data_IF_727357283677
#
_entry.id   IF_727357283677
#
_cell.length_a   1.000
_cell.length_b   1.000
_cell.length_c   1.000
_cell.angle_alpha   90.00
_cell.angle_beta   90.00
_cell.angle_gamma   90.00
#
_symmetry.space_group_name_H-M   'P 1'
#
loop_
_entity.id
_entity.type
_entity.pdbx_description
1 polymer ?
#
# COMPACT_ATOMS: atom_id res chain seq x y z
N UNK A 1 10.34 4.17 19.53
CA UNK A 1 10.31 5.46 19.53
C UNK A 1 10.70 6.55 17.89
N UNK A 2 8.93 7.33 18.07
CA UNK A 2 9.04 8.09 16.72
C UNK A 2 10.08 9.48 17.05
N UNK A 3 10.42 10.10 16.42
CA UNK A 3 11.68 11.45 16.19
C UNK A 3 10.77 12.52 17.60
N UNK A 4 11.05 13.39 17.97
CA UNK A 4 10.86 14.72 18.48
C UNK A 4 10.61 15.55 17.83
N UNK A 5 9.31 15.70 17.75
CA UNK A 5 9.09 17.17 17.10
C UNK A 5 7.71 17.20 16.62
N UNK A 6 6.90 16.39 17.00
CA UNK A 6 5.33 16.13 16.08
C UNK A 6 5.49 16.02 14.51
N UNK A 7 4.31 15.38 14.26
CA UNK A 7 4.49 15.47 12.77
C UNK A 7 5.07 14.33 11.83
N UNK A 8 4.77 13.12 11.52
CA UNK A 8 5.73 12.08 10.71
C UNK A 8 4.83 11.33 9.46
N UNK A 9 4.20 12.54 9.17
CA UNK A 9 3.67 12.23 7.30
C UNK A 9 3.80 13.45 6.71
N UNK A 10 2.69 13.18 5.74
CA UNK A 10 2.83 14.51 4.65
C UNK A 10 1.19 14.98 5.04
N UNK A 11 0.76 16.41 4.78
CA UNK A 11 -0.40 16.97 4.72
C UNK A 11 -1.38 17.65 4.02
N UNK A 12 -2.15 17.34 3.46
CA UNK A 12 -2.91 17.86 2.35
C UNK A 12 -4.24 18.62 3.08
N UNK A 13 -4.17 19.94 3.65
CA UNK A 13 -5.44 20.82 4.45
C UNK A 13 -4.91 20.09 6.01
N UNK A 14 -5.88 19.41 6.12
CA UNK A 14 -5.97 19.29 7.34
C UNK A 14 -5.26 17.07 7.44
N UNK A 15 -5.27 16.64 6.65
CA UNK A 15 -4.93 15.14 6.29
C UNK A 15 -3.55 15.26 7.06
N UNK A 16 -3.44 14.20 7.79
CA UNK A 16 -2.44 13.71 8.21
C UNK A 16 -2.13 12.02 8.40
N UNK A 17 -1.45 11.60 7.64
CA UNK A 17 -0.96 10.23 7.31
C UNK A 17 0.54 9.65 7.82
N UNK A 18 0.19 8.27 9.19
CA UNK A 18 1.46 7.83 9.88
C UNK A 18 1.69 6.36 9.27
N UNK A 19 2.72 5.88 10.07
CA UNK A 19 2.83 4.15 9.57
C UNK A 19 2.67 3.54 11.21
N UNK A 20 3.40 4.92 12.18
CA UNK A 20 3.01 4.72 13.52
C UNK A 20 1.57 4.18 14.01
N UNK A 21 1.17 3.40 15.13
CA UNK A 21 -0.02 2.97 16.31
C UNK A 21 -0.95 3.99 15.60
N UNK A 22 -1.94 3.61 16.35
CA UNK A 22 -2.91 5.11 16.38
C UNK A 22 -3.16 5.80 17.99
N UNK A 23 -2.48 4.87 18.60
CA UNK A 23 -1.87 5.14 20.03
C UNK A 23 -0.66 6.19 19.91
N UNK A 24 0.11 6.36 19.33
CA UNK A 24 1.28 7.04 18.98
C UNK A 24 1.19 8.42 18.01
N UNK A 25 0.68 8.13 16.96
CA UNK A 25 -0.01 9.25 16.17
C UNK A 25 -1.08 9.61 15.70
N UNK A 26 -1.62 10.69 16.44
CA UNK A 26 -3.35 10.84 15.99
C UNK A 26 -3.12 11.29 14.59
N UNK A 27 -4.70 10.34 14.50
CA UNK A 27 -5.26 10.09 12.44
C UNK A 27 -6.31 11.45 12.83
N UNK A 28 -6.66 12.75 11.96
CA UNK A 28 -7.87 13.24 11.96
C UNK A 28 -8.89 11.80 11.28
N UNK A 29 -10.19 11.71 11.53
CA UNK A 29 -11.29 11.04 11.31
C UNK A 29 -12.06 10.10 11.93
N UNK A 30 -12.53 8.74 12.53
CA UNK A 30 -13.40 8.53 12.94
C UNK A 30 -13.20 7.37 12.92
N UNK A 31 -12.68 6.64 14.18
CA UNK A 31 -12.22 4.87 14.05
C UNK A 31 -13.50 4.03 14.15
N UNK A 32 -13.31 2.95 13.24
CA UNK A 32 -14.81 2.46 13.15
C UNK A 32 -15.09 1.56 13.82
N UNK A 33 -14.38 1.42 15.60
CA UNK A 33 -14.64 0.87 16.58
C UNK A 33 -15.89 1.85 16.60
N UNK A 34 -15.79 3.64 16.97
CA UNK A 34 -16.57 4.22 17.41
C UNK A 34 -18.01 4.59 15.98
N UNK A 35 -17.96 3.45 15.40
CA UNK A 35 -19.35 3.92 14.24
C UNK A 35 -20.10 3.04 14.64
N UNK A 36 -20.79 3.68 14.40
CA UNK A 36 -22.42 2.66 14.57
C UNK A 36 -22.27 1.85 13.48
N UNK A 37 -23.36 0.64 13.37
CA UNK A 37 -23.18 -0.09 12.66
C UNK A 37 -23.50 -0.02 11.39
N UNK A 38 -24.73 0.88 10.73
CA UNK A 38 -24.73 1.91 9.70
C UNK A 38 -23.54 2.75 8.96
N UNK A 39 -23.03 3.15 9.82
CA UNK A 39 -21.70 4.21 9.61
C UNK A 39 -20.67 3.64 8.70
N UNK A 40 -20.14 2.49 10.18
CA UNK A 40 -19.18 1.10 9.18
C UNK A 40 -19.43 0.55 8.09
N UNK A 41 -21.05 0.33 7.89
CA UNK A 41 -21.20 -0.33 6.64
C UNK A 41 -21.24 0.58 5.31
N UNK A 42 -21.56 2.03 5.74
CA UNK A 42 -21.73 3.03 4.91
C UNK A 42 -20.02 3.36 4.67
N UNK A 43 -18.81 3.29 5.34
CA UNK A 43 -17.26 2.93 5.50
C UNK A 43 -16.92 2.38 4.94
N UNK A 44 -17.19 0.89 5.11
CA UNK A 44 -16.64 -0.09 4.39
C UNK A 44 -16.97 0.17 2.06
N UNK A 45 -18.51 0.48 2.79
CA UNK A 45 -18.87 1.11 1.35
C UNK A 45 -18.49 1.64 0.30
N UNK A 46 -17.93 2.94 0.91
CA UNK A 46 -16.73 3.82 0.32
C UNK A 46 -15.48 3.06 -0.18
N UNK A 47 -14.93 2.21 0.77
CA UNK A 47 -14.04 1.59 0.21
C UNK A 47 -14.03 0.69 -1.05
N UNK A 48 -15.40 0.16 -0.87
CA UNK A 48 -15.49 -1.09 -1.60
C UNK A 48 -15.58 -0.27 -3.18
N UNK A 49 -15.76 1.41 -3.07
CA UNK A 49 -16.63 1.78 -3.98
C UNK A 49 -14.98 2.33 -5.18
N UNK A 50 -14.18 2.79 -4.42
CA UNK A 50 -12.81 3.43 -4.59
C UNK A 50 -11.82 2.45 -4.99
N UNK A 51 -11.39 1.16 -3.95
CA UNK A 51 -10.72 0.16 -4.89
C UNK A 51 -11.30 -1.20 -5.56
N UNK A 52 -10.42 -1.67 -6.11
CA UNK A 52 -10.60 -2.81 -7.23
C UNK A 52 -10.98 -4.08 -5.58
N UNK A 53 -11.53 -4.99 -6.62
CA UNK A 53 -11.65 -5.98 -5.87
C UNK A 53 -10.71 -6.52 -5.12
N UNK A 54 -9.67 -6.55 -6.18
CA UNK A 54 -8.21 -7.18 -5.37
C UNK A 54 -7.78 -6.47 -4.21
N UNK A 55 -7.75 -4.73 -4.73
CA UNK A 55 -7.62 -3.76 -3.77
C UNK A 55 -8.29 -3.91 -1.99
N UNK A 56 -9.97 -4.00 -2.32
CA UNK A 56 -10.79 -4.21 -1.19
C UNK A 56 -10.33 -5.26 -0.53
N UNK A 57 -10.20 -6.64 -1.08
CA UNK A 57 -9.62 -8.16 -0.36
C UNK A 57 -8.24 -7.64 0.42
N UNK A 58 -7.59 -6.79 0.03
CA UNK A 58 -5.90 -6.99 0.29
C UNK A 58 -6.71 -5.62 1.94
N UNK A 59 -7.36 -4.37 1.70
CA UNK A 59 -7.35 -4.11 3.08
C UNK A 59 -8.25 -5.00 3.83
N UNK A 60 -8.85 -5.81 3.32
CA UNK A 60 -9.87 -6.80 4.52
C UNK A 60 -8.70 -7.73 5.42
N UNK A 61 -7.68 -8.06 4.40
CA UNK A 61 -6.45 -8.70 4.56
C UNK A 61 -5.96 -8.63 5.69
N UNK A 62 -5.34 -7.40 5.76
CA UNK A 62 -4.61 -6.26 6.19
C UNK A 62 -5.27 -6.02 7.56
N UNK A 63 -6.68 -5.89 7.63
CA UNK A 63 -7.29 -5.21 8.45
C UNK A 63 -7.20 -6.23 9.72
N UNK A 64 -7.87 -7.49 9.52
CA UNK A 64 -7.92 -9.07 9.90
C UNK A 64 -6.42 -9.25 10.62
N UNK A 65 -5.06 -9.36 9.94
CA UNK A 65 -3.97 -9.47 10.28
C UNK A 65 -3.91 -8.74 11.67
N UNK A 66 -4.21 -7.29 11.91
CA UNK A 66 -4.21 -6.43 12.77
C UNK A 66 -4.83 -7.31 14.08
N UNK A 67 -6.04 -7.88 14.05
CA UNK A 67 -6.73 -8.48 15.00
C UNK A 67 -5.84 -9.45 15.79
N UNK A 68 -5.13 -10.68 15.38
CA UNK A 68 -4.46 -11.41 16.34
C UNK A 68 -3.66 -10.48 17.30
N UNK A 69 -3.01 -9.31 17.07
CA UNK A 69 -2.46 -8.44 17.66
C UNK A 69 -3.34 -7.68 18.98
N UNK A 70 -4.08 -7.54 18.74
CA UNK A 70 -5.46 -7.21 19.77
C UNK A 70 -5.20 -8.38 20.91
N UNK A 71 -6.10 -9.59 20.30
CA UNK A 71 -6.50 -10.43 21.30
C UNK A 71 -5.10 -11.40 21.66
N UNK A 72 -3.67 -10.93 21.17
CA UNK A 72 -2.45 -11.08 22.57
C UNK A 72 -2.39 -10.06 23.15
N UNK A 73 -2.92 -8.80 23.41
CA UNK A 73 -2.80 -7.29 23.94
C UNK A 73 -1.64 -6.88 24.14
N UNK A 74 -1.18 -6.57 22.27
CA UNK A 74 -0.05 -5.44 22.20
C UNK A 74 -0.46 -4.21 23.23
N UNK A 75 0.98 -3.98 23.80
CA UNK A 75 0.54 -2.35 23.88
C UNK A 75 0.23 -1.30 23.24
N UNK A 76 0.23 -1.64 21.83
CA UNK A 76 -0.16 -0.50 20.90
C UNK A 76 -2.04 -0.46 20.38
N UNK A 77 -1.80 0.18 19.78
CA UNK A 77 -3.45 0.29 19.05
C UNK A 77 -3.61 -0.48 18.10
N UNK A 78 -4.02 -1.46 18.13
CA UNK A 78 -3.87 -2.54 16.77
C UNK A 78 -5.57 -3.15 16.74
N UNK A 79 -5.96 -4.23 15.50
CA UNK A 79 -6.94 -4.83 15.23
C UNK A 79 -7.93 -3.92 14.52
N UNK A 80 -8.72 -4.20 13.97
CA UNK A 80 -9.59 -3.72 13.00
C UNK A 80 -10.61 -2.70 13.52
N UNK A 81 -10.94 -2.39 14.79
CA UNK A 81 -11.54 -1.08 15.39
C UNK A 81 -11.17 -0.02 15.55
N UNK A 82 -9.89 -0.17 14.87
CA UNK A 82 -8.73 1.28 15.28
C UNK A 82 -8.41 1.73 13.69
N UNK A 83 -8.99 1.30 12.66
CA UNK A 83 -8.64 1.77 11.29
C UNK A 83 -9.30 2.97 11.41
N UNK A 84 -9.22 3.91 10.84
CA UNK A 84 -9.30 5.52 10.91
C UNK A 84 -10.16 5.65 9.25
N UNK A 85 -11.20 6.50 9.14
CA UNK A 85 -11.89 7.24 7.95
C UNK A 85 -11.55 8.89 7.99
N UNK A 86 -11.08 8.86 7.00
CA UNK A 86 -11.37 10.15 7.08
C UNK A 86 -11.81 10.94 5.51
N UNK A 87 -12.74 11.78 5.76
CA UNK A 87 -12.89 12.60 4.68
C UNK A 87 -12.60 14.30 4.83
N UNK A 88 -12.20 14.44 3.89
CA UNK A 88 -11.19 16.16 3.75
C UNK A 88 -11.84 16.62 2.14
N UNK A 89 -12.41 18.06 2.83
CA UNK A 89 -13.21 18.80 1.94
C UNK A 89 -14.52 17.53 1.35
N UNK A 90 -15.65 18.81 0.97
CA UNK A 90 -16.83 18.17 0.37
C UNK A 90 -16.39 17.25 -0.70
N UNK A 91 -17.22 16.06 -0.86
CA UNK A 91 -17.71 14.65 -1.57
C UNK A 91 -18.10 15.62 -2.88
N UNK A 92 -17.21 16.08 -3.98
CA UNK A 92 -17.62 16.23 -4.98
C UNK A 92 -16.76 15.42 -6.22
N UNK A 93 -17.99 15.76 -7.56
CA UNK A 93 -17.92 15.15 -9.08
C UNK A 93 -16.89 16.07 -9.36
N UNK A 94 -16.57 17.26 -9.46
CA UNK A 94 -15.60 18.31 -9.78
C UNK A 94 -14.63 19.38 -8.94
N UNK A 95 -14.87 19.14 -7.75
CA UNK A 95 -13.83 19.60 -7.14
C UNK A 95 -13.31 18.93 -6.10
N UNK A 96 -11.83 18.72 -5.88
CA UNK A 96 -11.29 18.18 -5.33
C UNK A 96 -11.08 17.70 -4.08
N UNK A 97 -11.31 16.46 -3.50
CA UNK A 97 -11.40 15.97 -1.99
C UNK A 97 -10.75 15.07 -1.89
N UNK A 98 -10.64 14.43 -0.78
CA UNK A 98 -9.87 13.57 -0.23
C UNK A 98 -10.27 12.53 0.65
N UNK A 99 -10.45 11.22 0.59
CA UNK A 99 -10.26 9.48 1.55
C UNK A 99 -9.44 9.38 2.11
N UNK A 100 -9.19 9.32 3.29
CA UNK A 100 -7.79 8.88 3.87
C UNK A 100 -8.59 7.32 4.77
N UNK A 101 -8.02 6.51 4.41
CA UNK A 101 -8.28 5.31 5.21
C UNK A 101 -7.02 4.08 5.34
N UNK A 102 -6.83 4.25 6.84
CA UNK A 102 -5.52 3.37 7.84
C UNK A 102 -5.68 3.31 8.90
N UNK A 103 -4.29 2.33 9.33
CA UNK A 103 -3.93 2.22 10.65
C UNK A 103 -2.59 1.63 10.71
N UNK A 104 -2.30 0.96 11.93
CA UNK A 104 -0.82 0.71 11.75
C UNK A 104 -0.43 0.13 10.72
N UNK A 105 -0.67 -0.74 10.14
CA UNK A 105 0.07 -1.69 9.08
C UNK A 105 -0.63 -0.87 7.43
N UNK A 106 -1.87 0.11 7.46
CA UNK A 106 -2.46 0.29 6.24
C UNK A 106 -2.17 2.01 6.12
N UNK A 107 -2.10 2.70 4.85
CA UNK A 107 -2.07 3.98 4.65
C UNK A 107 -2.77 3.93 3.23
N UNK A 108 -4.45 4.43 3.08
CA UNK A 108 -4.46 5.23 1.85
C UNK A 108 -5.00 5.98 2.18
N UNK A 109 -4.74 7.03 0.82
CA UNK A 109 -4.56 8.42 0.69
C UNK A 109 -5.30 9.03 -0.44
N UNK A 110 -6.11 9.14 -1.02
CA UNK A 110 -6.74 9.10 -2.24
C UNK A 110 -7.41 10.30 -2.40
N UNK A 111 -6.74 11.04 -3.10
CA UNK A 111 -7.42 12.18 -3.43
C UNK A 111 -8.07 12.18 -5.47
N UNK A 112 -9.80 12.99 -5.19
CA UNK A 112 -9.93 12.80 -6.35
C UNK A 112 -10.75 14.04 -7.08
N UNK A 113 -10.44 14.35 -8.14
CA UNK A 113 -10.17 15.59 -8.41
C UNK A 113 -11.18 15.06 -9.88
N UNK A 114 -12.16 15.16 -9.83
CA UNK A 114 -13.41 14.56 -10.79
C UNK A 114 -12.95 13.00 -11.56
N UNK A 115 -12.50 13.15 -12.93
CA UNK A 115 -12.16 11.96 -13.77
C UNK A 115 -10.74 11.90 -13.30
N UNK A 116 -9.86 12.89 -12.78
CA UNK A 116 -8.53 12.59 -12.45
C UNK A 116 -8.63 12.08 -11.00
N UNK A 117 -7.40 11.07 -10.37
CA UNK A 117 -7.19 11.07 -8.87
C UNK A 117 -5.62 10.62 -8.75
N UNK A 118 -5.23 10.52 -7.60
CA UNK A 118 -4.23 9.57 -7.02
C UNK A 118 -4.13 8.69 -5.97
N UNK A 119 -3.67 7.87 -5.52
CA UNK A 119 -3.87 7.31 -4.15
C UNK A 119 -1.87 6.93 -3.80
N UNK A 120 -1.85 8.33 -3.45
CA UNK A 120 0.01 8.31 -2.67
C UNK A 120 -0.51 9.70 -1.87
N UNK A 121 0.75 9.20 -0.60
CA UNK A 121 1.33 8.17 -0.58
C UNK A 121 -0.15 6.88 0.22
N UNK A 122 1.02 5.63 -0.55
CA UNK A 122 0.49 4.55 -0.28
C UNK A 122 1.18 3.30 0.50
N UNK A 123 0.85 2.88 2.06
CA UNK A 123 1.14 1.75 2.76
C UNK A 123 0.57 0.92 2.75
N UNK A 124 0.89 -0.86 2.52
CA UNK A 124 0.84 -1.81 2.55
C UNK A 124 1.53 -2.51 3.71
N UNK A 125 1.47 -3.14 4.57
CA UNK A 125 1.88 -3.80 5.91
C UNK A 125 1.47 -5.10 6.46
N UNK A 126 1.57 -5.86 7.07
CA UNK A 126 0.82 -6.69 7.74
C UNK A 126 1.44 -7.42 8.97
N UNK A 127 1.38 -7.48 10.33
CA UNK A 127 1.89 -8.18 11.45
C UNK A 127 0.34 -8.88 12.30
N UNK A 128 0.35 -10.57 11.87
CA UNK A 128 1.61 -11.13 11.40
C UNK A 128 1.14 -11.37 9.73
N UNK A 129 2.33 -11.65 9.18
CA UNK A 129 2.03 -12.01 7.63
C UNK A 129 1.23 -13.07 7.20
N UNK A 130 0.73 -13.88 8.38
CA UNK A 130 -0.01 -15.16 8.04
C UNK A 130 -0.60 -15.20 9.34
N UNK A 131 -2.53 -15.51 8.88
CA UNK A 131 -2.82 -15.48 10.18
C UNK A 131 -4.10 -16.95 9.63
N UNK A 132 -4.88 -17.17 11.08
CA UNK A 132 -6.02 -17.89 10.41
C UNK A 132 -7.33 -17.27 10.72
N UNK A 133 -8.16 -17.50 10.11
CA UNK A 133 -9.35 -16.84 10.15
C UNK A 133 -10.87 -17.83 9.73
N UNK A 134 -11.80 -17.98 10.57
CA UNK A 134 -12.85 -19.05 10.38
C UNK A 134 -12.35 -20.18 9.57
N UNK A 135 -11.35 -20.90 10.24
CA UNK A 135 -10.47 -22.59 9.90
C UNK A 135 -9.95 -22.29 8.62
N UNK A 136 -9.55 -20.96 8.25
CA UNK A 136 -8.91 -20.41 6.64
C UNK A 136 -7.49 -20.03 7.08
N UNK A 137 -6.82 -20.81 6.33
CA UNK A 137 -4.90 -19.72 6.41
C UNK A 137 -4.98 -18.51 5.57
N UNK A 138 -4.54 -17.43 5.70
CA UNK A 138 -4.84 -16.19 5.04
C UNK A 138 -3.04 -15.81 4.96
N UNK A 139 -2.48 -15.61 4.02
CA UNK A 139 -1.29 -15.16 3.58
C UNK A 139 -1.30 -13.37 2.76
N UNK A 140 -1.06 -12.81 3.99
CA UNK A 140 -1.78 -11.41 3.35
C UNK A 140 -0.34 -10.77 2.89
N UNK A 141 -0.81 -10.12 1.24
CA UNK A 141 0.14 -9.33 0.64
C UNK A 141 0.97 -10.72 0.06
N UNK A 142 0.27 -11.66 0.09
CA UNK A 142 1.26 -12.80 -0.75
C UNK A 142 1.05 -12.53 -2.33
N UNK A 143 0.42 -11.82 -2.97
CA UNK A 143 0.47 -12.04 -4.52
C UNK A 143 1.75 -11.11 -4.86
N UNK A 144 2.10 -9.75 -4.16
CA UNK A 144 2.86 -8.67 -3.95
C UNK A 144 4.85 -9.68 -3.85
N UNK A 145 4.75 -10.98 -3.34
CA UNK A 145 5.48 -11.86 -2.90
C UNK A 145 5.74 -12.88 -4.39
N UNK A 146 5.00 -13.32 -4.49
CA UNK A 146 4.39 -14.63 -5.48
C UNK A 146 4.73 -13.98 -7.05
N UNK A 147 4.44 -12.79 -7.36
CA UNK A 147 4.91 -12.38 -8.25
C UNK A 147 6.00 -11.91 -8.19
N UNK A 148 6.41 -11.00 -7.72
CA UNK A 148 8.05 -10.88 -7.23
C UNK A 148 8.81 -12.09 -7.44
N UNK A 149 8.84 -13.59 -6.43
CA UNK A 149 9.82 -14.51 -6.70
C UNK A 149 9.68 -15.12 -8.19
N UNK A 150 8.09 -14.87 -9.03
CA UNK A 150 8.35 -15.56 -10.27
C UNK A 150 8.83 -14.76 -11.19
N UNK A 151 8.93 -13.57 -11.14
CA UNK A 151 9.90 -12.73 -11.67
C UNK A 151 11.45 -13.10 -11.72
N UNK A 152 11.60 -12.95 -9.97
CA UNK A 152 13.00 -13.77 -9.71
C UNK A 152 13.62 -14.64 -10.23
N UNK A 153 12.43 -15.77 -10.66
CA UNK A 153 13.15 -16.92 -10.88
C UNK A 153 13.09 -17.19 -12.48
N UNK A 154 12.18 -16.31 -13.44
CA UNK A 154 12.30 -16.27 -14.91
C UNK A 154 13.74 -15.39 -15.37
N UNK A 155 14.12 -14.40 -14.12
CA UNK A 155 15.79 -14.27 -14.95
C UNK A 155 16.97 -14.79 -15.14
N UNK A 156 17.58 -14.56 -15.96
CA UNK A 156 19.07 -15.37 -16.28
C UNK A 156 19.56 -15.06 -14.87
N UNK A 157 20.78 -16.12 -14.71
CA UNK A 157 21.97 -16.12 -13.78
C UNK A 157 22.81 -14.85 -14.09
N UNK A 158 23.13 -14.30 -15.35
CA UNK A 158 23.43 -13.05 -15.62
C UNK A 158 22.51 -11.71 -15.24
N UNK A 159 21.02 -11.78 -15.65
CA UNK A 159 20.37 -10.81 -14.65
C UNK A 159 20.58 -10.91 -13.20
N UNK A 160 19.96 -12.09 -12.41
CA UNK A 160 20.31 -12.40 -11.19
C UNK A 160 21.56 -11.78 -10.47
N UNK A 161 22.60 -11.49 -10.93
CA UNK A 161 23.66 -10.62 -10.28
C UNK A 161 23.14 -9.05 -10.70
N UNK A 162 22.83 -8.98 -11.06
CA UNK A 162 22.12 -7.37 -11.37
C UNK A 162 21.16 -6.73 -10.36
N UNK A 163 20.01 -7.72 -10.12
CA UNK A 163 19.07 -7.48 -9.28
C UNK A 163 19.41 -7.61 -7.67
N UNK A 164 20.25 -7.98 -7.50
CA UNK A 164 19.98 -8.42 -5.92
C UNK A 164 21.59 -6.86 -5.29
N UNK A 165 21.63 -6.14 -4.91
CA UNK A 165 22.60 -5.12 -4.30
C UNK A 165 22.99 -5.95 -3.20
N UNK A 166 24.38 -5.39 -3.44
CA UNK A 166 25.54 -5.63 -2.26
C UNK A 166 25.49 -5.40 -1.04
N UNK A 167 23.88 -5.05 -0.97
CA UNK A 167 23.78 -4.74 0.77
C UNK A 167 22.60 -4.44 1.09
N UNK A 168 21.72 -4.79 2.39
CA UNK A 168 20.69 -5.28 2.41
C UNK A 168 19.35 -3.79 2.79
N UNK A 169 18.70 -3.89 2.23
CA UNK A 169 16.90 -2.66 2.67
C UNK A 169 16.62 -3.35 3.53
N UNK A 170 17.10 -2.41 4.93
CA UNK A 170 16.20 -3.00 6.05
C UNK A 170 15.21 -1.77 6.12
N UNK A 171 14.91 -0.82 6.01
CA UNK A 171 14.05 0.16 6.43
C UNK A 171 13.35 1.01 5.09
N UNK A 172 12.66 1.60 4.74
CA UNK A 172 12.16 2.22 3.57
C UNK A 172 12.91 3.18 2.98
N UNK A 173 13.25 2.93 2.04
CA UNK A 173 14.31 4.00 0.72
C UNK A 173 13.59 5.51 0.96
N UNK A 174 12.62 5.50 0.30
CA UNK A 174 11.55 6.77 0.69
C UNK A 174 10.67 6.41 1.54
N UNK A 175 10.65 7.38 2.51
CA UNK A 175 9.24 7.30 3.67
C UNK A 175 8.37 8.74 3.51
N UNK A 176 7.64 8.96 4.95
CA UNK A 176 7.02 10.29 5.07
C UNK A 176 8.22 11.44 5.52
N UNK A 177 7.83 12.47 4.94
CA UNK A 177 7.88 13.57 4.82
C UNK A 177 9.56 13.47 3.89
N UNK A 178 10.00 12.78 3.46
CA UNK A 178 10.72 12.59 2.42
C UNK A 178 10.05 13.39 0.58
N UNK A 179 9.25 13.45 0.04
CA UNK A 179 8.24 14.28 -0.85
C UNK A 179 9.03 14.87 -1.95
N UNK A 180 9.17 14.23 -3.28
CA UNK A 180 10.23 14.86 -4.07
C UNK A 180 11.58 14.74 -3.85
N UNK A 181 11.83 13.43 -3.39
CA UNK A 181 13.38 13.04 -3.24
C UNK A 181 13.13 11.97 -4.60
N UNK A 182 14.42 12.20 -5.16
CA UNK A 182 14.33 11.24 -6.37
C UNK A 182 15.03 9.71 -6.10
N UNK A 183 14.50 8.88 -5.77
CA UNK A 183 15.22 7.45 -6.22
C UNK A 183 16.42 7.32 -7.07
N UNK A 184 17.63 6.53 -6.58
CA UNK A 184 18.57 6.10 -7.51
C UNK A 184 18.27 5.20 -8.49
N UNK A 185 18.16 4.61 -9.65
CA UNK A 185 17.74 3.48 -10.10
C UNK A 185 18.15 2.54 -9.65
N UNK A 186 18.06 1.10 -9.45
CA UNK A 186 18.77 0.00 -8.98
C UNK A 186 18.60 -1.39 -9.51
N UNK A 187 19.61 -2.17 -10.17
CA UNK A 187 19.06 -3.03 -10.33
C UNK A 187 18.87 -3.76 -12.29
N UNK A 188 18.18 -4.23 -12.25
CA UNK A 188 17.76 -4.85 -14.20
C UNK A 188 16.89 -3.67 -14.81
N UNK A 189 17.19 -2.91 -15.61
CA UNK A 189 16.57 -1.96 -16.31
C UNK A 189 15.12 -3.01 -17.11
N UNK A 190 14.17 -2.70 -17.83
CA UNK A 190 12.92 -3.54 -18.15
C UNK A 190 13.56 -3.74 -19.46
N UNK A 191 14.34 -2.19 -20.01
CA UNK A 191 14.91 -2.74 -21.52
C UNK A 191 16.02 -3.76 -21.98
N UNK A 192 16.29 -4.75 -20.86
CA UNK A 192 17.16 -5.56 -20.69
C UNK A 192 16.60 -7.29 -20.38
N UNK A 193 15.10 -6.86 -20.05
CA UNK A 193 13.78 -8.31 -20.18
C UNK A 193 13.71 -8.67 -21.60
N UNK A 194 13.24 -9.50 -21.67
CA UNK A 194 12.56 -10.48 -22.59
C UNK A 194 11.48 -9.83 -22.33
N UNK A 195 10.74 -10.76 -23.32
CA UNK A 195 9.06 -10.04 -23.24
C UNK A 195 8.64 -10.73 -22.40
N UNK A 196 8.47 -12.01 -22.28
CA UNK A 196 7.87 -12.85 -20.78
C UNK A 196 8.03 -11.65 -19.65
N UNK A 197 9.72 -11.34 -19.34
CA UNK A 197 9.89 -10.85 -17.99
C UNK A 197 9.08 -9.57 -17.93
N UNK A 198 9.11 -9.06 -19.24
CA UNK A 198 8.38 -7.78 -18.84
C UNK A 198 7.04 -7.60 -18.82
N UNK A 199 6.57 -8.72 -19.17
CA UNK A 199 4.96 -8.94 -18.69
C UNK A 199 4.76 -9.38 -17.06
N UNK A 200 5.56 -9.80 -16.41
CA UNK A 200 5.94 -10.18 -15.45
C UNK A 200 6.24 -9.18 -14.33
N UNK A 201 7.34 -8.22 -14.59
CA UNK A 201 7.44 -6.97 -13.81
C UNK A 201 6.04 -5.97 -14.08
N UNK A 202 5.34 -6.21 -15.40
CA UNK A 202 3.97 -5.27 -15.01
C UNK A 202 2.99 -5.94 -14.18
N UNK A 203 2.83 -7.48 -13.66
CA UNK A 203 2.05 -8.54 -12.89
C UNK A 203 2.84 -8.24 -11.33
N UNK A 204 4.12 -7.69 -11.40
CA UNK A 204 4.77 -6.42 -9.75
C UNK A 204 4.07 -5.74 -9.72
N UNK A 205 4.15 -4.60 -10.84
CA UNK A 205 3.61 -3.20 -10.54
C UNK A 205 1.97 -2.84 -10.81
N UNK A 206 1.17 -4.09 -10.78
CA UNK A 206 0.00 -4.55 -11.19
C UNK A 206 -0.59 -4.68 -9.41
N UNK A 207 0.31 -5.18 -8.82
CA UNK A 207 0.08 -5.46 -7.21
C UNK A 207 -0.04 -4.20 -6.19
N UNK A 208 0.33 -2.75 -6.56
CA UNK A 208 0.39 -1.85 -5.96
C UNK A 208 -0.49 -1.11 -7.13
N UNK A 209 -0.21 -0.85 -8.51
CA UNK A 209 -0.99 0.03 -9.23
C UNK A 209 -2.46 -0.28 -9.43
N UNK A 210 -2.97 -1.69 -9.02
CA UNK A 210 -4.66 -1.75 -9.38
C UNK A 210 -5.23 -2.18 -7.94
N UNK A 211 -4.83 -1.58 -6.54
CA UNK A 211 -5.29 -1.26 -5.26
C UNK A 211 -6.80 -0.37 -5.38
N UNK A 212 -6.45 0.50 -6.41
CA UNK A 212 -7.89 1.28 -6.67
C UNK A 212 -8.28 1.13 -8.21
N UNK A 213 -9.68 1.39 -7.54
CA UNK A 213 -10.87 0.89 -8.95
C UNK A 213 -10.22 1.12 -10.52
N UNK A 214 -10.39 0.50 -11.26
CA UNK A 214 -10.58 0.55 -12.91
C UNK A 214 -10.54 1.78 -13.62
N UNK A 215 -11.81 2.45 -12.90
CA UNK A 215 -11.40 4.11 -13.64
C UNK A 215 -9.86 4.89 -13.26
N UNK A 216 -9.27 4.71 -12.49
CA UNK A 216 -7.85 5.17 -12.40
C UNK A 216 -6.68 4.16 -12.73
N UNK A 217 -6.98 3.21 -12.32
CA UNK A 217 -5.96 2.05 -12.28
C UNK A 217 -5.77 1.87 -13.91
N UNK A 218 -6.49 1.67 -14.56
CA UNK A 218 -6.63 1.36 -16.01
C UNK A 218 -5.35 2.66 -16.50
N UNK A 219 -5.60 4.23 -16.48
CA UNK A 219 -4.84 5.20 -16.62
C UNK A 219 -3.43 5.07 -16.30
N UNK A 220 -3.31 4.50 -15.10
CA UNK A 220 -1.66 4.33 -14.31
C UNK A 220 -1.02 2.93 -15.16
N UNK A 221 -1.69 2.40 -15.22
CA UNK A 221 -0.77 0.88 -16.20
C UNK A 221 -0.42 1.22 -17.48
N UNK A 222 -1.67 2.03 -18.05
CA UNK A 222 -1.06 2.25 -19.25
C UNK A 222 0.30 3.42 -19.15
N UNK A 223 0.15 4.23 -18.77
CA UNK A 223 1.23 5.06 -18.52
C UNK A 223 2.74 4.61 -17.58
N UNK A 224 2.48 3.51 -16.91
CA UNK A 224 3.33 2.59 -16.38
C UNK A 224 4.47 1.92 -17.28
N UNK A 225 2.83 1.44 -18.47
CA UNK A 225 3.69 0.36 -19.64
C UNK A 225 4.78 1.19 -20.49
N UNK A 226 4.01 2.59 -21.12
CA UNK A 226 4.71 3.44 -21.98
C UNK A 226 5.60 3.81 -21.23
N UNK A 227 5.85 3.62 -20.24
CA UNK A 227 7.45 4.50 -19.61
C UNK A 227 8.34 2.97 -19.20
N UNK A 228 7.70 1.66 -19.12
CA UNK A 228 8.28 0.58 -18.80
C UNK A 228 9.73 0.51 -19.12
N UNK A 229 10.44 0.61 -20.20
CA UNK A 229 11.59 0.84 -20.35
C UNK A 229 12.99 1.10 -19.70
N UNK A 230 11.79 2.64 -19.19
CA UNK A 230 12.77 3.09 -17.92
C UNK A 230 12.45 2.83 -16.39
N UNK A 231 11.51 1.82 -16.19
CA UNK A 231 11.73 1.13 -14.87
C UNK A 231 12.47 0.00 -14.58
N UNK A 232 13.24 -0.24 -13.40
CA UNK A 232 14.12 -1.04 -12.58
C UNK A 232 13.62 -1.96 -12.36
N UNK A 233 14.15 -3.03 -12.10
CA UNK A 233 13.84 -4.13 -10.98
C UNK A 233 15.05 -4.31 -9.70
N UNK A 234 15.22 -4.18 -8.65
CA UNK A 234 15.69 -4.99 -7.66
C UNK A 234 15.50 -5.69 -6.20
N UNK A 235 16.01 -6.78 -5.91
CA UNK A 235 15.75 -7.06 -4.78
C UNK A 235 16.78 -7.51 -3.74
N UNK A 236 16.09 -6.95 -2.62
CA UNK A 236 16.68 -7.35 -1.22
C UNK A 236 16.27 -8.21 -0.36
N UNK A 237 16.43 -9.73 -0.47
CA UNK A 237 15.71 -10.29 0.10
C UNK A 237 16.17 -11.90 -0.17
N UNK A 238 15.90 -12.76 0.84
CA UNK A 238 16.22 -14.54 0.23
C UNK A 238 15.69 -14.55 -1.01
N UNK A 239 16.53 -15.55 -1.87
CA UNK A 239 16.43 -16.07 -3.29
C UNK A 239 15.66 -17.35 -2.89
N UNK A 240 15.06 -17.91 -2.12
CA UNK A 240 14.83 -19.45 -1.91
C UNK A 240 13.96 -19.12 -0.20
#
# INVERSE_FOLDING_TARGET
MGPPGGFIGEQYGQAVWSNYPASDVLRPGLQLGALTAPQRAAAMLLLRTVLSPMGYQKVLEIMGSDQPLTDAGTNFASGEAVYTIGVFGEPSATKPWMLEFGGHHLALNIVIAGADGTMTPTLTGAQPSVYTHGGKTIRVLAQENDTAFALLDALTEKQKKQVVPNYEVRDLVLGPGQAGKQIQPEGLKASEMDAKQRIMLLNVISQWADIVNDAYAKTRMAEIEADLNETYFAWSGPLA
#
